data_IF_525955200983
#
_entry.id   IF_525955200983
#
_cell.length_a   1.000
_cell.length_b   1.000
_cell.length_c   1.000
_cell.angle_alpha   90.00
_cell.angle_beta   90.00
_cell.angle_gamma   90.00
#
_symmetry.space_group_name_H-M   'P 1'
#
loop_
_entity.id
_entity.type
_entity.pdbx_description
1 polymer ?
#
# COMPACT_ATOMS: atom_id res chain seq x y z
N UNK A 1 38.89 -29.32 4.58
CA UNK A 1 37.59 -28.69 3.96
C UNK A 1 36.30 -28.88 3.17
N UNK A 2 35.46 -28.64 2.84
CA UNK A 2 34.29 -29.39 2.44
C UNK A 2 34.04 -28.27 0.66
N UNK A 3 34.19 -29.77 0.25
CA UNK A 3 33.83 -29.78 -1.68
C UNK A 3 32.90 -28.39 -2.03
N UNK A 4 32.35 -28.18 -0.90
CA UNK A 4 31.23 -26.94 -1.58
C UNK A 4 31.96 -25.26 -1.04
N UNK A 5 32.51 -24.89 -0.18
CA UNK A 5 33.12 -24.10 0.05
C UNK A 5 34.71 -24.07 -1.23
N UNK A 6 34.98 -25.02 -1.62
CA UNK A 6 36.00 -25.16 -2.75
C UNK A 6 35.34 -24.43 -4.48
N UNK A 7 33.98 -25.28 -4.25
CA UNK A 7 32.93 -24.78 -5.28
C UNK A 7 32.70 -23.00 -5.31
N UNK A 8 32.21 -22.36 -4.17
CA UNK A 8 32.21 -21.40 -3.89
C UNK A 8 33.18 -20.10 -4.28
N UNK A 9 34.50 -20.96 -4.20
CA UNK A 9 35.82 -19.92 -3.78
C UNK A 9 36.53 -19.96 -5.19
N UNK A 10 36.16 -21.05 -6.07
CA UNK A 10 36.22 -21.20 -7.53
C UNK A 10 37.85 -21.34 -7.86
N UNK A 11 38.44 -22.36 -7.04
CA UNK A 11 39.46 -22.98 -6.88
C UNK A 11 39.08 -24.73 -7.90
N UNK A 12 39.73 -24.85 -9.06
CA UNK A 12 39.50 -25.84 -9.84
C UNK A 12 41.22 -25.99 -10.09
N UNK A 13 41.76 -25.73 -9.38
CA UNK A 13 43.75 -25.93 -10.13
C UNK A 13 44.03 -27.11 -11.04
N UNK A 14 43.23 -28.43 -10.89
CA UNK A 14 44.06 -29.64 -11.25
C UNK A 14 42.88 -29.96 -12.19
N UNK A 15 42.04 -29.13 -12.68
CA UNK A 15 40.87 -29.79 -13.62
C UNK A 15 41.02 -28.48 -14.62
N UNK A 16 42.10 -27.72 -14.50
CA UNK A 16 42.24 -26.70 -15.47
C UNK A 16 43.19 -27.15 -16.13
N UNK A 17 44.14 -28.46 -16.07
CA UNK A 17 45.32 -28.44 -16.94
C UNK A 17 44.46 -29.06 -18.03
N UNK A 18 43.61 -30.22 -17.92
CA UNK A 18 42.94 -30.86 -19.28
C UNK A 18 41.76 -30.24 -20.25
N UNK A 19 41.79 -30.32 -21.39
CA UNK A 19 41.20 -29.74 -22.58
C UNK A 19 40.01 -30.39 -22.13
N UNK A 20 39.25 -30.95 -21.60
CA UNK A 20 38.17 -31.68 -21.53
C UNK A 20 37.62 -31.20 -19.58
N UNK A 21 38.67 -31.03 -19.22
CA UNK A 21 38.66 -29.93 -17.58
C UNK A 21 38.17 -29.09 -17.93
N UNK A 22 38.77 -28.30 -18.75
CA UNK A 22 38.16 -26.58 -19.81
C UNK A 22 36.78 -26.64 -19.26
N UNK A 23 35.73 -27.79 -19.97
CA UNK A 23 34.54 -27.69 -20.46
C UNK A 23 33.93 -27.74 -19.15
N UNK A 24 34.35 -29.09 -18.57
CA UNK A 24 33.78 -28.97 -16.97
C UNK A 24 33.46 -27.22 -15.87
N UNK A 25 35.01 -27.26 -15.93
CA UNK A 25 34.92 -25.61 -15.40
C UNK A 25 34.04 -24.42 -15.93
N UNK A 26 33.87 -24.39 -17.45
CA UNK A 26 32.89 -23.36 -17.87
C UNK A 26 31.45 -23.73 -17.58
N UNK A 27 30.99 -24.88 -17.52
CA UNK A 27 29.56 -25.40 -16.80
C UNK A 27 29.36 -25.17 -15.83
N UNK A 28 30.63 -25.53 -14.84
CA UNK A 28 30.40 -25.19 -13.77
C UNK A 28 30.26 -23.65 -12.91
N UNK A 29 30.91 -23.30 -13.94
CA UNK A 29 31.01 -21.13 -13.54
C UNK A 29 29.43 -20.96 -14.17
N UNK A 30 29.02 -21.54 -15.63
CA UNK A 30 27.51 -21.26 -16.06
C UNK A 30 26.58 -21.54 -14.80
N UNK A 31 26.38 -22.42 -14.72
CA UNK A 31 25.70 -23.51 -13.70
C UNK A 31 25.65 -22.48 -12.36
N UNK A 32 26.89 -22.13 -11.88
CA UNK A 32 26.83 -20.77 -10.66
C UNK A 32 26.47 -19.58 -10.99
N UNK A 33 26.85 -18.85 -12.15
CA UNK A 33 25.89 -18.08 -12.06
C UNK A 33 24.56 -18.11 -12.21
N UNK A 34 23.92 -18.68 -13.01
CA UNK A 34 22.43 -18.97 -12.75
C UNK A 34 21.70 -19.40 -12.00
N UNK A 35 22.56 -19.74 -10.97
CA UNK A 35 22.12 -20.44 -9.22
C UNK A 35 21.80 -18.97 -8.59
N UNK A 36 22.61 -17.88 -9.09
CA UNK A 36 23.25 -16.66 -8.26
C UNK A 36 21.82 -15.47 -8.76
N UNK A 37 21.50 -15.91 -10.11
CA UNK A 37 20.30 -15.03 -11.00
C UNK A 37 19.41 -15.81 -10.42
N UNK A 38 18.92 -17.15 -10.10
CA UNK A 38 17.95 -17.69 -9.81
C UNK A 38 17.64 -16.85 -8.17
N UNK A 39 18.89 -17.02 -7.65
CA UNK A 39 18.21 -16.30 -6.12
C UNK A 39 18.32 -14.71 -6.01
N UNK A 40 18.63 -14.12 -6.94
CA UNK A 40 18.32 -12.79 -6.45
C UNK A 40 17.04 -12.35 -7.52
N UNK A 41 16.83 -13.14 -8.63
CA UNK A 41 15.18 -12.86 -9.01
C UNK A 41 14.59 -13.79 -8.02
N UNK A 42 14.97 -14.74 -7.22
CA UNK A 42 13.61 -15.08 -5.77
C UNK A 42 13.49 -13.85 -5.07
N UNK A 43 14.69 -13.32 -4.36
CA UNK A 43 14.85 -12.76 -3.27
C UNK A 43 14.14 -10.99 -4.10
N UNK A 44 14.44 -10.27 -5.26
CA UNK A 44 13.88 -9.47 -5.72
C UNK A 44 12.28 -9.78 -5.84
N UNK A 45 11.57 -10.80 -6.29
CA UNK A 45 10.47 -10.67 -6.76
C UNK A 45 9.38 -11.21 -5.16
N UNK A 46 10.47 -11.47 -4.10
CA UNK A 46 9.67 -11.50 -2.96
C UNK A 46 9.69 -10.22 -2.11
N UNK A 47 10.78 -9.16 -2.20
CA UNK A 47 10.29 -7.81 -1.65
C UNK A 47 9.33 -7.29 -2.48
N UNK A 48 9.33 -7.11 -4.03
CA UNK A 48 8.94 -6.46 -4.85
C UNK A 48 7.03 -7.10 -4.62
N UNK A 49 6.72 -8.62 -4.32
CA UNK A 49 5.71 -8.85 -3.90
C UNK A 49 5.17 -8.27 -2.26
N UNK A 50 6.19 -7.66 -1.64
CA UNK A 50 5.46 -7.07 -0.19
C UNK A 50 4.79 -6.19 -0.75
N UNK A 51 5.15 -4.70 -1.52
CA UNK A 51 4.97 -3.46 -1.40
C UNK A 51 3.74 -3.04 -2.17
N UNK A 52 3.20 -3.75 -2.92
CA UNK A 52 1.82 -3.56 -3.62
C UNK A 52 0.47 -3.64 -3.14
N UNK A 53 -0.28 -3.03 -2.71
CA UNK A 53 -1.64 -3.01 -2.40
C UNK A 53 -2.38 -3.80 -2.93
N UNK A 54 -2.83 -4.77 -2.00
CA UNK A 54 -4.19 -5.32 -2.58
C UNK A 54 -5.10 -5.16 -2.99
N UNK A 55 -6.38 -5.51 -3.99
CA UNK A 55 -7.22 -5.00 -4.50
C UNK A 55 -8.30 -4.86 -3.03
N UNK A 56 -8.94 -3.93 -3.11
CA UNK A 56 -10.30 -4.40 -1.48
C UNK A 56 -11.38 -5.44 -2.31
N UNK A 57 -11.05 -5.38 -3.77
CA UNK A 57 -12.37 -6.53 -4.21
C UNK A 57 -11.92 -7.74 -3.93
N UNK A 58 -10.61 -7.93 -3.92
CA UNK A 58 -9.97 -9.43 -3.69
C UNK A 58 -9.59 -9.79 -2.67
N UNK A 59 -9.87 -9.27 -1.66
CA UNK A 59 -9.91 -9.70 -0.09
C UNK A 59 -11.16 -10.52 -0.03
N UNK A 60 -11.03 -11.65 0.04
CA UNK A 60 -12.10 -12.65 1.01
C UNK A 60 -12.61 -12.38 2.36
N UNK A 61 -13.48 -12.64 2.78
CA UNK A 61 -14.40 -12.93 4.02
C UNK A 61 -13.54 -12.65 5.54
N UNK A 62 -12.56 -14.19 5.09
CA UNK A 62 -11.89 -14.37 6.20
C UNK A 62 -10.48 -13.29 6.38
N UNK A 63 -10.39 -12.38 5.46
CA UNK A 63 -9.19 -11.53 5.89
C UNK A 63 -10.13 -9.83 6.22
N UNK A 64 -11.00 -10.42 5.52
CA UNK A 64 -11.88 -8.68 6.09
C UNK A 64 -12.30 -9.13 7.72
N UNK A 65 -12.79 -10.10 7.93
CA UNK A 65 -12.75 -10.60 9.53
C UNK A 65 -11.77 -10.23 10.25
N UNK A 66 -10.59 -11.14 9.75
CA UNK A 66 -9.32 -10.87 10.74
C UNK A 66 -8.81 -9.54 11.04
N UNK A 67 -9.04 -8.43 9.83
CA UNK A 67 -9.26 -7.12 10.15
C UNK A 67 -9.83 -6.60 10.93
N UNK A 68 -11.42 -7.16 11.37
CA UNK A 68 -12.52 -6.46 12.38
C UNK A 68 -11.89 -6.78 13.63
N UNK A 69 -11.46 -8.23 13.66
CA UNK A 69 -10.94 -8.58 15.04
C UNK A 69 -9.75 -7.82 15.37
N UNK A 70 -9.04 -7.99 14.68
CA UNK A 70 -7.22 -7.12 15.45
C UNK A 70 -7.53 -6.06 16.00
N UNK A 71 -8.32 -5.52 15.29
CA UNK A 71 -9.32 -4.03 15.22
C UNK A 71 -8.60 -2.92 14.01
N UNK A 72 -9.79 -2.24 14.00
CA UNK A 72 -10.01 -0.96 12.60
C UNK A 72 -10.11 0.47 13.29
N UNK A 73 -9.57 1.49 12.92
CA UNK A 73 -10.32 2.60 13.36
C UNK A 73 -10.30 3.40 12.41
N UNK A 74 -11.66 4.22 12.33
CA UNK A 74 -11.88 5.02 11.39
C UNK A 74 -12.54 6.29 11.89
N UNK A 75 -12.86 7.42 10.43
CA UNK A 75 -13.33 8.08 11.12
C UNK A 75 -15.22 8.39 11.09
N UNK A 76 -15.70 9.15 12.46
CA UNK A 76 -17.09 8.51 12.40
C UNK A 76 -17.54 9.62 11.18
N UNK A 77 -18.81 9.46 11.36
CA UNK A 77 -20.19 9.91 10.21
C UNK A 77 -19.26 10.48 8.76
N UNK A 78 -18.36 9.57 8.41
CA UNK A 78 -17.19 9.27 6.76
C UNK A 78 -17.94 8.27 5.93
N UNK A 79 -18.23 8.08 4.75
CA UNK A 79 -18.52 7.38 4.10
C UNK A 79 -17.69 6.09 3.88
N UNK A 80 -16.36 6.21 4.48
CA UNK A 80 -15.40 4.51 5.24
C UNK A 80 -16.64 4.14 6.26
N UNK A 81 -17.07 5.00 7.09
CA UNK A 81 -17.50 4.51 8.31
C UNK A 81 -19.07 3.60 8.19
N UNK A 82 -19.50 4.59 7.02
CA UNK A 82 -21.05 4.01 6.50
C UNK A 82 -20.48 2.31 5.94
N UNK A 83 -19.55 2.45 4.87
CA UNK A 83 -19.54 1.53 4.53
C UNK A 83 -18.92 -0.20 5.24
N UNK A 84 -18.14 0.63 6.17
CA UNK A 84 -17.49 -0.56 7.12
C UNK A 84 -18.57 -1.46 7.84
N UNK A 85 -19.89 -0.18 8.35
CA UNK A 85 -20.78 -0.67 9.09
C UNK A 85 -21.64 -0.89 8.08
N UNK A 86 -21.87 -1.10 6.73
CA UNK A 86 -23.10 -1.46 5.58
C UNK A 86 -22.13 -3.21 5.86
N UNK A 87 -21.02 -3.35 5.30
CA UNK A 87 -20.34 -4.54 5.47
C UNK A 87 -20.09 -5.27 6.49
N UNK A 88 -20.17 -4.79 8.31
CA UNK A 88 -20.23 -6.09 9.12
C UNK A 88 -21.84 -6.49 8.87
N UNK A 89 -22.75 -5.44 8.85
CA UNK A 89 -24.57 -5.99 9.21
C UNK A 89 -24.59 -6.92 7.53
N UNK A 90 -24.39 -7.18 6.58
CA UNK A 90 -24.51 -7.34 5.32
C UNK A 90 -24.20 -9.04 5.73
N UNK A 91 -22.59 -9.20 6.47
CA UNK A 91 -22.56 -10.26 6.84
C UNK A 91 -22.29 -11.58 7.92
N UNK A 92 -23.03 -12.36 6.98
CA UNK A 92 -23.31 -13.33 7.74
C UNK A 92 -22.02 -14.10 8.69
N UNK A 93 -21.08 -14.19 7.91
CA UNK A 93 -19.09 -14.51 8.45
C UNK A 93 -19.22 -13.77 9.61
N UNK A 94 -19.07 -12.88 9.82
CA UNK A 94 -18.60 -11.75 10.89
C UNK A 94 -19.85 -11.41 12.05
N UNK A 95 -18.97 -11.91 13.05
CA UNK A 95 -19.70 -11.85 14.41
C UNK A 95 -19.34 -10.75 15.28
N UNK A 96 -20.53 -10.00 14.91
CA UNK A 96 -20.33 -8.72 15.38
C UNK A 96 -19.78 -8.69 16.99
N UNK A 97 -19.83 -9.67 18.02
CA UNK A 97 -19.03 -9.78 19.35
C UNK A 97 -18.09 -9.35 19.52
N UNK A 98 -17.02 -9.64 18.35
CA UNK A 98 -16.00 -9.89 18.21
C UNK A 98 -14.87 -8.68 17.17
N UNK A 99 -16.41 -7.90 16.84
CA UNK A 99 -15.76 -6.42 15.56
C UNK A 99 -14.90 -5.73 16.71
N UNK A 100 -14.15 -5.10 16.83
CA UNK A 100 -13.10 -4.16 16.96
C UNK A 100 -13.08 -2.58 16.09
N UNK A 101 -14.39 -1.90 16.22
CA UNK A 101 -13.94 -0.53 15.60
C UNK A 101 -13.80 0.63 16.39
N UNK A 102 -12.67 1.29 16.81
CA UNK A 102 -12.67 2.72 16.61
C UNK A 102 -13.20 4.09 16.13
N UNK A 103 -14.06 4.40 16.54
CA UNK A 103 -14.90 5.52 15.58
C UNK A 103 -14.21 6.98 16.27
N UNK A 104 -13.02 7.60 15.27
CA UNK A 104 -12.34 8.59 15.71
C UNK A 104 -12.99 9.60 15.45
N UNK A 105 -13.26 10.85 16.04
CA UNK A 105 -13.36 12.17 16.26
C UNK A 105 -12.85 13.14 15.95
N UNK A 106 -11.86 12.93 16.51
CA UNK A 106 -10.31 14.08 16.11
C UNK A 106 -10.08 14.31 15.12
N UNK A 107 -10.48 13.09 13.84
CA UNK A 107 -9.65 13.42 12.50
C UNK A 107 -8.66 12.43 12.62
N UNK A 108 -7.25 12.75 11.89
CA UNK A 108 -6.27 12.19 11.92
C UNK A 108 -4.95 11.67 13.11
N UNK A 109 -5.15 12.86 13.73
CA UNK A 109 -4.09 12.77 15.29
C UNK A 109 -4.58 11.26 16.30
N UNK A 110 -6.13 11.24 16.17
CA UNK A 110 -6.73 10.03 17.05
C UNK A 110 -6.87 8.59 16.19
N UNK A 111 -6.93 8.90 15.01
CA UNK A 111 -6.45 7.97 14.01
C UNK A 111 -5.36 6.97 14.35
N UNK A 112 -4.03 8.23 14.15
CA UNK A 112 -2.52 7.49 14.51
C UNK A 112 -2.35 7.20 15.57
N UNK A 113 -2.45 8.39 16.58
CA UNK A 113 -2.53 7.92 18.25
C UNK A 113 -3.03 6.15 18.45
N UNK A 114 -4.70 5.54 18.14
CA UNK A 114 -5.55 4.63 18.02
C UNK A 114 -3.95 3.44 17.43
N UNK A 115 -3.81 3.97 16.33
CA UNK A 115 -2.47 2.89 16.14
C UNK A 115 -1.11 2.72 16.77
N UNK A 116 -0.36 3.61 16.72
CA UNK A 116 0.64 3.97 17.63
C UNK A 116 0.73 3.35 19.13
N UNK A 117 -0.79 3.26 19.80
CA UNK A 117 -1.02 3.00 21.32
C UNK A 117 -1.11 1.34 20.95
N UNK A 118 -1.30 0.55 19.37
CA UNK A 118 -2.22 -1.22 19.54
C UNK A 118 -3.44 -1.29 19.63
N UNK A 119 -4.17 0.23 20.12
CA UNK A 119 -5.28 -0.22 20.50
C UNK A 119 -5.96 -1.16 19.50
N UNK A 120 -5.59 -0.35 18.08
CA UNK A 120 -6.14 -0.83 16.80
C UNK A 120 -5.03 -1.47 15.70
N UNK A 121 -5.06 -2.29 15.01
CA UNK A 121 -3.81 -2.18 14.07
C UNK A 121 -4.18 -2.07 12.99
N UNK A 122 -5.30 -1.98 12.25
CA UNK A 122 -5.93 -0.80 10.94
C UNK A 122 -6.30 0.30 11.24
N UNK A 123 -5.95 1.17 9.98
CA UNK A 123 -6.72 2.48 9.76
C UNK A 123 -7.71 2.55 8.52
N UNK A 124 -9.29 3.12 8.65
CA UNK A 124 -9.45 2.70 7.17
C UNK A 124 -9.70 4.13 6.93
N UNK A 125 -9.39 4.60 5.89
CA UNK A 125 -9.48 6.22 5.84
C UNK A 125 -9.62 6.30 3.96
N UNK A 126 -9.52 7.19 2.98
CA UNK A 126 -8.85 7.53 2.00
C UNK A 126 -7.54 7.60 1.46
N UNK A 127 -7.25 7.52 0.52
CA UNK A 127 -6.14 7.46 0.26
C UNK A 127 -4.74 8.16 0.34
N UNK A 128 -5.62 10.01 0.26
CA UNK A 128 -5.28 10.59 0.47
C UNK A 128 -4.53 11.28 1.99
N UNK A 129 -5.52 10.84 2.62
CA UNK A 129 -5.59 10.77 4.06
C UNK A 129 -4.46 9.66 4.27
N UNK A 130 -4.42 8.50 3.90
CA UNK A 130 -3.41 7.09 4.56
C UNK A 130 -1.91 7.48 3.84
N UNK A 131 -1.87 8.46 2.53
CA UNK A 131 -0.60 8.35 2.23
C UNK A 131 -0.25 9.85 2.79
N UNK A 132 -1.14 10.86 3.93
CA UNK A 132 -0.45 12.01 4.84
C UNK A 132 0.02 11.40 5.50
N UNK A 133 -0.55 10.74 6.20
CA UNK A 133 -0.59 9.71 7.36
C UNK A 133 0.93 9.01 7.43
N UNK A 134 0.83 8.34 6.29
CA UNK A 134 2.29 7.34 6.09
C UNK A 134 3.28 8.50 5.69
N UNK A 135 3.51 9.85 5.62
CA UNK A 135 4.49 10.64 4.97
C UNK A 135 4.98 11.09 6.24
N UNK A 136 3.71 11.36 7.67
CA UNK A 136 3.93 12.04 9.01
C UNK A 136 3.87 11.53 9.99
N UNK A 137 4.13 9.98 10.07
CA UNK A 137 3.94 8.88 10.79
C UNK A 137 5.56 9.04 11.34
N UNK A 138 5.61 9.25 12.46
CA UNK A 138 7.03 8.68 13.28
C UNK A 138 7.48 6.64 12.54
N UNK A 139 8.40 7.32 12.07
CA UNK A 139 8.84 5.16 11.37
C UNK A 139 7.68 4.44 10.82
N UNK A 140 8.29 5.50 9.59
CA UNK A 140 6.96 5.19 8.42
C UNK A 140 6.96 3.85 7.79
N UNK A 141 8.52 3.26 7.80
CA UNK A 141 8.92 1.76 7.74
C UNK A 141 8.26 0.64 7.66
N UNK A 142 7.73 1.32 9.49
CA UNK A 142 6.80 0.44 10.33
C UNK A 142 5.39 0.12 9.67
N UNK A 143 5.08 1.23 9.10
CA UNK A 143 3.44 0.85 7.92
C UNK A 143 3.17 0.76 6.41
N UNK A 144 2.24 0.25 6.26
CA UNK A 144 2.50 0.12 4.71
C UNK A 144 0.41 0.22 4.83
N UNK A 145 0.30 0.67 3.75
CA UNK A 145 -0.93 0.29 3.09
C UNK A 145 -1.56 -1.11 2.46
N UNK A 146 -2.04 -1.64 3.32
CA UNK A 146 -1.97 -3.12 2.31
C UNK A 146 -2.99 -3.42 1.62
N UNK A 147 -3.94 -2.38 1.87
CA UNK A 147 -5.40 -2.75 0.71
C UNK A 147 -5.64 -1.28 0.43
N UNK A 148 -6.07 -1.35 -0.86
CA UNK A 148 -6.66 -0.19 -1.78
C UNK A 148 -7.87 -0.45 -2.35
N UNK A 149 -8.86 0.34 -2.75
CA UNK A 149 -9.99 0.25 -3.48
C UNK A 149 -9.52 0.96 -4.66
N UNK A 150 -9.53 0.23 -5.90
CA UNK A 150 -8.83 0.55 -6.91
C UNK A 150 -10.18 2.35 -7.51
N UNK A 151 -11.33 2.23 -7.02
CA UNK A 151 -12.54 2.59 -7.24
C UNK A 151 -12.46 4.10 -6.50
N UNK A 152 -11.44 5.00 -7.43
CA UNK A 152 -11.44 6.58 -6.56
C UNK A 152 -12.62 6.99 -6.62
N UNK A 153 -13.41 7.49 -5.43
CA UNK A 153 -14.27 8.33 -5.04
C UNK A 153 -14.28 9.33 -5.68
N UNK A 154 -14.56 10.53 -6.43
CA UNK A 154 -14.34 11.61 -7.25
C UNK A 154 -14.65 12.64 -6.47
N UNK A 155 -13.63 13.60 -6.19
CA UNK A 155 -14.13 14.53 -5.45
C UNK A 155 -14.67 15.43 -6.17
N UNK A 156 -15.74 16.19 -5.96
CA UNK A 156 -16.69 17.46 -6.18
C UNK A 156 -17.13 18.24 -5.55
N UNK A 157 -17.29 19.79 -6.49
CA UNK A 157 -17.82 20.82 -5.95
C UNK A 157 -19.07 20.45 -5.86
N UNK A 158 -19.75 20.83 -4.78
CA UNK A 158 -21.47 21.18 -4.66
C UNK A 158 -21.85 22.42 -4.59
N UNK A 159 -23.39 23.13 -5.11
CA UNK A 159 -23.68 24.27 -4.75
C UNK A 159 -25.04 24.22 -5.19
N UNK A 160 -25.96 25.00 -4.39
CA UNK A 160 -27.13 24.89 -3.97
C UNK A 160 -27.71 25.06 -5.23
N UNK A 161 -29.16 24.43 -5.46
CA UNK A 161 -30.00 24.47 -6.78
C UNK A 161 -30.23 25.75 -7.25
N UNK A 162 -30.55 26.48 -6.12
CA UNK A 162 -30.98 27.93 -6.44
C UNK A 162 -29.52 29.17 -7.05
N UNK A 163 -28.36 28.69 -7.13
CA UNK A 163 -27.80 29.67 -7.36
C UNK A 163 -27.65 30.48 -8.65
N UNK A 164 -27.39 31.24 -9.24
CA UNK A 164 -27.67 32.19 -10.45
C UNK A 164 -27.05 31.44 -11.15
N UNK A 165 -27.58 31.00 -12.60
CA UNK A 165 -26.74 30.53 -13.67
C UNK A 165 -25.46 31.21 -13.82
N UNK A 166 -25.39 32.47 -14.14
CA UNK A 166 -24.12 33.28 -14.02
C UNK A 166 -23.07 32.92 -13.51
N UNK A 167 -23.36 32.38 -12.03
CA UNK A 167 -22.56 31.76 -11.06
C UNK A 167 -22.32 30.91 -11.55
N UNK A 168 -22.90 29.52 -11.42
CA UNK A 168 -23.05 28.33 -11.64
C UNK A 168 -21.88 28.25 -13.24
N UNK A 169 -22.31 29.08 -14.34
CA UNK A 169 -21.38 28.95 -15.20
C UNK A 169 -20.28 29.31 -14.91
N UNK A 170 -19.49 30.52 -14.41
CA UNK A 170 -18.63 31.24 -13.79
C UNK A 170 -17.61 29.97 -13.37
N UNK A 171 -18.21 29.43 -11.70
CA UNK A 171 -17.46 28.32 -11.43
C UNK A 171 -17.11 27.15 -11.66
N UNK A 172 -17.83 26.87 -13.16
CA UNK A 172 -17.93 25.44 -13.52
C UNK A 172 -16.37 25.77 -14.55
N UNK A 173 -16.61 27.12 -15.13
CA UNK A 173 -15.73 26.94 -15.98
C UNK A 173 -14.11 27.66 -15.29
N UNK A 174 -14.13 27.92 -14.62
CA UNK A 174 -12.59 28.25 -13.86
C UNK A 174 -12.54 27.10 -12.88
N UNK A 175 -13.16 25.72 -12.63
CA UNK A 175 -12.88 24.40 -12.69
C UNK A 175 -12.03 23.97 -13.40
N UNK A 176 -12.81 23.86 -15.22
CA UNK A 176 -12.28 23.32 -15.62
C UNK A 176 -10.90 23.31 -16.65
N UNK A 177 -10.99 25.34 -16.51
CA UNK A 177 -9.54 25.93 -16.39
C UNK A 177 -8.62 26.09 -15.38
N UNK A 178 -8.66 25.41 -14.03
CA UNK A 178 -7.45 25.16 -13.41
C UNK A 178 -7.47 23.64 -13.23
N UNK A 179 -8.13 22.68 -13.33
CA UNK A 179 -7.84 21.44 -14.29
C UNK A 179 -7.02 20.87 -15.43
N UNK A 180 -7.49 21.92 -16.31
CA UNK A 180 -6.27 21.94 -17.54
C UNK A 180 -5.14 22.65 -17.67
N UNK A 181 -4.92 23.59 -16.72
CA UNK A 181 -3.69 24.42 -16.60
C UNK A 181 -3.00 23.43 -16.06
N UNK A 182 -2.98 22.45 -15.39
CA UNK A 182 -2.56 21.60 -14.16
C UNK A 182 -1.90 22.23 -12.93
N UNK A 183 -2.11 23.57 -13.14
CA UNK A 183 -2.69 24.03 -11.48
C UNK A 183 -3.42 23.30 -10.47
N UNK A 184 -4.39 22.31 -10.64
CA UNK A 184 -4.53 21.48 -9.37
C UNK A 184 -3.64 20.36 -8.96
N UNK A 185 -2.77 19.59 -10.04
CA UNK A 185 -1.46 19.08 -9.42
C UNK A 185 -0.90 19.72 -9.32
N UNK A 186 -0.16 21.01 -9.28
CA UNK A 186 1.10 21.33 -8.65
C UNK A 186 0.49 21.83 -7.40
N UNK A 187 -0.83 22.35 -6.81
CA UNK A 187 -1.15 22.82 -5.70
C UNK A 187 -1.00 21.18 -4.77
N UNK A 188 -1.95 20.05 -5.23
CA UNK A 188 -1.47 19.08 -4.92
C UNK A 188 -0.15 18.12 -4.52
N UNK A 189 0.66 18.48 -5.45
CA UNK A 189 1.89 18.72 -4.61
C UNK A 189 2.73 19.28 -4.28
N UNK A 190 2.60 20.76 -3.52
CA UNK A 190 2.75 21.25 -2.68
C UNK A 190 2.15 21.42 -1.52
N UNK A 191 1.31 21.30 -1.18
CA UNK A 191 -0.03 20.72 -0.18
C UNK A 191 0.72 19.49 0.92
N UNK A 192 1.00 18.43 -0.31
CA UNK A 192 1.64 17.45 0.59
C UNK A 192 3.27 17.71 0.62
N UNK A 193 3.83 18.75 0.23
CA UNK A 193 5.53 19.12 0.71
C UNK A 193 5.61 20.22 1.64
N UNK A 194 4.53 20.76 1.96
CA UNK A 194 4.68 22.30 2.82
C UNK A 194 4.44 21.70 4.45
N UNK A 195 4.36 20.13 4.57
CA UNK A 195 3.69 19.47 5.68
C UNK A 195 5.42 18.47 6.20
N UNK A 196 6.21 18.98 5.45
CA UNK A 196 7.57 18.30 5.94
C UNK A 196 8.03 19.62 6.90
#
# INVERSE_FOLDING_TARGET
MNKFANFVVGEYGELTKEKKGMWIVIFVAFSRILIISILVGSFASLIFKRDAPKDVNALNDESIRNILYTGVTVNKATKMDDWLQNKVNQSDTIDSSKVKILRATGGEPELVSALKSGKVNHILSDIAVLNRILANIENPDDYVISVKNPNVTPQAFIFGANLENVYRKSINITISEFIRSGKSRELGILWNKLIN
#
